data_IF_601543917955
#
_entry.id   IF_601543917955
#
_cell.length_a   1.000
_cell.length_b   1.000
_cell.length_c   1.000
_cell.angle_alpha   90.00
_cell.angle_beta   90.00
_cell.angle_gamma   90.00
#
_symmetry.space_group_name_H-M   'P 1'
#
loop_
_entity.id
_entity.type
_entity.pdbx_description
1 polymer ?
#
# COMPACT_ATOMS: atom_id res chain seq x y z
N UNK A 1 -2.44 -1.84 -1.82
CA UNK A 1 -1.38 -1.77 -2.59
C UNK A 1 -1.56 -3.15 -3.09
N UNK A 2 -1.39 -3.02 -5.04
CA UNK A 2 -1.34 -4.21 -5.97
C UNK A 2 -0.15 -4.73 -6.49
N UNK A 3 0.41 -6.06 -5.32
CA UNK A 3 1.36 -6.73 -5.83
C UNK A 3 2.01 -7.16 -7.20
N UNK A 4 1.01 -6.69 -7.90
CA UNK A 4 1.19 -6.72 -9.65
C UNK A 4 1.98 -5.76 -9.98
N UNK A 5 1.58 -4.80 -9.50
CA UNK A 5 1.86 -3.22 -10.04
C UNK A 5 3.28 -2.90 -9.36
N UNK A 6 3.55 -3.10 -8.24
CA UNK A 6 4.94 -3.53 -8.06
C UNK A 6 6.37 -4.29 -8.51
N UNK A 7 5.75 -5.24 -8.87
CA UNK A 7 6.49 -6.49 -9.67
C UNK A 7 6.26 -5.96 -11.26
N UNK A 8 5.20 -5.12 -12.07
CA UNK A 8 5.55 -5.00 -13.10
C UNK A 8 6.77 -3.64 -13.44
N UNK A 9 6.53 -2.67 -12.69
CA UNK A 9 7.42 -1.32 -12.47
C UNK A 9 9.08 -1.98 -12.23
N UNK A 10 9.17 -3.22 -11.41
CA UNK A 10 10.48 -3.89 -11.21
C UNK A 10 11.06 -4.47 -12.53
N UNK A 11 10.12 -5.27 -13.36
CA UNK A 11 10.40 -5.26 -14.65
C UNK A 11 10.95 -4.29 -15.58
N UNK A 12 9.84 -3.15 -15.57
CA UNK A 12 9.89 -2.25 -16.46
C UNK A 12 11.56 -1.47 -16.66
N UNK A 13 11.66 -1.56 -15.47
CA UNK A 13 13.26 -0.67 -15.02
C UNK A 13 14.46 -2.20 -15.43
N UNK A 14 13.94 -2.75 -15.71
CA UNK A 14 14.88 -3.88 -16.35
C UNK A 14 15.13 -4.63 -15.15
N UNK A 15 15.31 -4.90 -14.43
CA UNK A 15 15.51 -5.95 -13.06
C UNK A 15 15.18 -7.22 -13.70
N UNK A 16 16.62 -8.49 -13.89
CA UNK A 16 16.05 -9.15 -14.30
C UNK A 16 15.71 -10.55 -13.07
N UNK A 17 16.18 -10.11 -11.91
CA UNK A 17 16.35 -10.85 -10.56
C UNK A 17 16.07 -9.88 -9.90
N UNK A 18 15.39 -10.94 -8.16
CA UNK A 18 15.11 -10.24 -7.00
C UNK A 18 16.36 -9.85 -6.36
N UNK A 19 17.54 -10.67 -7.21
CA UNK A 19 18.99 -10.45 -6.09
C UNK A 19 19.39 -9.18 -6.82
N UNK A 20 19.32 -8.55 -8.09
CA UNK A 20 19.66 -7.36 -8.44
C UNK A 20 18.86 -6.44 -8.03
N UNK A 21 17.75 -6.39 -7.49
CA UNK A 21 16.91 -5.43 -6.80
C UNK A 21 17.42 -4.88 -5.55
N UNK A 22 17.60 -6.41 -4.60
CA UNK A 22 18.14 -6.29 -3.31
C UNK A 22 19.71 -5.35 -3.27
N UNK A 23 20.86 -5.79 -4.22
CA UNK A 23 21.80 -5.46 -4.41
C UNK A 23 22.05 -3.88 -4.98
N UNK A 24 20.67 -3.21 -5.86
CA UNK A 24 20.62 -1.98 -6.28
C UNK A 24 19.95 -1.39 -4.73
N UNK A 25 19.17 -1.88 -4.48
CA UNK A 25 18.35 -0.52 -3.25
C UNK A 25 18.85 -1.67 -1.91
N UNK A 26 19.59 -2.33 -1.42
CA UNK A 26 20.39 -2.69 -0.23
C UNK A 26 18.67 -2.68 0.42
N UNK A 27 17.94 -3.61 0.36
CA UNK A 27 16.93 -3.55 1.04
C UNK A 27 16.73 -5.11 1.04
N UNK A 28 16.48 -5.76 1.70
CA UNK A 28 17.05 -7.25 2.39
C UNK A 28 15.84 -8.30 1.23
N UNK A 29 16.30 -9.13 0.97
CA UNK A 29 15.55 -10.43 -0.21
C UNK A 29 14.53 -10.78 0.38
N UNK A 30 14.11 -10.83 1.61
CA UNK A 30 12.71 -11.77 2.00
C UNK A 30 11.68 -9.99 1.81
N UNK A 31 12.38 -9.05 2.41
CA UNK A 31 11.62 -7.78 2.36
C UNK A 31 11.00 -7.45 1.36
N UNK A 32 12.11 -7.39 0.62
CA UNK A 32 11.49 -7.20 -1.13
C UNK A 32 10.21 -7.85 -1.44
N UNK A 33 10.60 -9.17 -1.29
CA UNK A 33 9.94 -10.23 -1.70
C UNK A 33 8.51 -10.04 -1.10
N UNK A 34 8.63 -9.84 0.30
CA UNK A 34 7.14 -9.75 0.97
C UNK A 34 6.40 -8.54 0.42
N UNK A 35 7.23 -7.41 0.06
CA UNK A 35 6.43 -6.22 -0.62
C UNK A 35 5.64 -6.80 -1.82
N UNK A 36 6.65 -6.90 -2.91
CA UNK A 36 6.34 -7.26 -3.81
C UNK A 36 5.01 -8.51 -4.32
N UNK A 37 5.14 -9.46 -2.88
CA UNK A 37 4.02 -10.52 -3.08
C UNK A 37 2.27 -9.60 -1.79
N UNK A 38 2.48 -8.06 -2.06
CA UNK A 38 1.45 -7.20 -0.90
C UNK A 38 1.37 -7.91 0.34
N UNK A 39 2.34 -8.98 0.52
CA UNK A 39 2.24 -9.71 2.65
C UNK A 39 2.96 -8.50 3.26
N UNK A 40 3.41 -7.42 2.71
CA UNK A 40 4.04 -6.32 3.33
C UNK A 40 3.98 -4.98 2.80
N UNK A 41 3.41 -4.21 3.54
CA UNK A 41 3.58 -2.18 3.09
C UNK A 41 5.38 -2.18 3.21
N UNK A 42 5.16 -1.02 2.07
CA UNK A 42 6.76 -0.74 2.29
C UNK A 42 6.92 0.46 3.45
N UNK A 43 7.78 -0.01 4.09
CA UNK A 43 8.50 1.39 4.94
C UNK A 43 8.42 2.96 4.30
N UNK A 44 8.88 3.91 4.44
CA UNK A 44 9.26 5.36 3.91
C UNK A 44 10.66 4.88 3.64
N UNK A 45 11.46 4.28 4.38
CA UNK A 45 13.21 3.99 3.91
C UNK A 45 13.04 2.84 2.93
N UNK A 46 12.48 2.04 2.83
CA UNK A 46 11.82 1.17 1.53
C UNK A 46 11.66 1.69 0.80
N UNK A 47 10.65 2.77 0.74
CA UNK A 47 9.82 3.22 -1.04
C UNK A 47 10.82 4.20 -1.00
N UNK A 48 11.81 5.18 -0.36
CA UNK A 48 12.82 5.78 -0.83
C UNK A 48 13.70 4.76 -1.65
N UNK A 49 14.28 3.78 -0.76
CA UNK A 49 15.55 3.17 -2.08
C UNK A 49 15.05 2.53 -3.09
N UNK A 50 13.67 2.02 -3.50
CA UNK A 50 12.65 1.62 -4.53
C UNK A 50 13.00 2.75 -5.50
N UNK A 51 12.00 3.46 -4.87
CA UNK A 51 12.17 4.57 -5.91
C UNK A 51 13.19 5.36 -6.47
N UNK A 52 14.43 5.18 -5.78
CA UNK A 52 16.24 5.57 -6.72
C UNK A 52 16.32 4.45 -7.46
N UNK A 53 15.96 3.16 -7.03
CA UNK A 53 16.33 1.92 -7.66
C UNK A 53 15.72 2.30 -9.07
N UNK A 54 14.61 2.24 -9.09
CA UNK A 54 13.16 3.02 -10.27
C UNK A 54 13.76 4.02 -11.06
N UNK A 55 14.98 4.87 -11.05
CA UNK A 55 14.36 5.86 -11.41
C UNK A 55 13.41 6.77 -11.16
N UNK A 56 12.58 6.89 -10.13
CA UNK A 56 11.20 7.67 -9.78
C UNK A 56 11.69 8.37 -8.59
N UNK A 57 10.46 9.31 -8.30
CA UNK A 57 10.36 10.01 -7.34
C UNK A 57 9.51 9.12 -6.32
N UNK A 58 9.69 9.50 -4.84
CA UNK A 58 8.68 8.79 -4.12
C UNK A 58 7.47 9.13 -4.02
N UNK A 59 6.91 10.11 -4.55
CA UNK A 59 5.36 10.28 -4.64
C UNK A 59 5.05 9.75 -6.09
N UNK A 60 5.89 9.99 -6.71
CA UNK A 60 5.72 8.73 -8.11
C UNK A 60 5.72 7.12 -8.07
N UNK A 61 6.44 6.66 -7.29
CA UNK A 61 6.35 5.65 -7.10
C UNK A 61 4.90 4.68 -5.99
N UNK A 62 4.52 6.16 -4.91
CA UNK A 62 3.47 5.71 -4.30
C UNK A 62 2.38 6.21 -5.00
N UNK A 63 2.34 6.99 -5.84
CA UNK A 63 0.79 7.01 -6.87
C UNK A 63 0.89 5.83 -7.49
N UNK A 64 1.90 5.28 -8.36
CA UNK A 64 1.85 4.32 -8.89
C UNK A 64 1.23 3.10 -8.28
N UNK A 65 1.43 2.72 -6.95
CA UNK A 65 1.70 1.93 -6.14
C UNK A 65 -0.04 1.82 -5.33
N UNK A 66 -0.51 2.98 -5.51
CA UNK A 66 -2.25 3.03 -5.03
C UNK A 66 -2.91 2.60 -5.95
N UNK A 67 -3.44 1.86 -5.84
CA UNK A 67 -5.04 1.39 -6.21
C UNK A 67 -5.67 2.22 -5.67
N UNK A 68 -6.70 2.48 -6.05
CA UNK A 68 -7.93 3.18 -5.65
C UNK A 68 -8.44 2.53 -4.50
N UNK A 69 -8.29 3.14 -3.21
CA UNK A 69 -8.97 2.59 -2.05
C UNK A 69 -10.48 2.15 -2.33
N UNK A 70 -10.67 0.92 -2.35
CA UNK A 70 -12.02 1.01 -1.91
C UNK A 70 -12.64 2.25 -1.24
N UNK A 71 -13.50 2.91 -1.86
CA UNK A 71 -14.07 3.95 -0.80
C UNK A 71 -14.85 3.21 0.04
N UNK A 72 -14.75 3.66 1.28
CA UNK A 72 -15.72 2.84 2.42
C UNK A 72 -17.01 3.59 1.95
N UNK A 73 -17.97 2.17 1.56
CA UNK A 73 -19.57 2.24 1.15
C UNK A 73 -19.63 4.20 1.99
N UNK A 74 -19.94 4.83 0.78
CA UNK A 74 -20.48 5.82 1.72
C UNK A 74 -21.74 5.34 2.46
N UNK A 75 -21.81 5.05 3.24
CA UNK A 75 -23.31 5.24 4.12
C UNK A 75 -24.41 5.94 3.76
N UNK A 76 -25.51 5.54 3.73
CA UNK A 76 -26.55 6.80 2.73
C UNK A 76 -26.56 7.21 4.31
N UNK A 77 -27.37 8.65 4.14
CA UNK A 77 -27.83 9.25 5.32
C UNK A 77 -28.31 8.27 6.51
N UNK A 78 -29.12 7.50 5.62
CA UNK A 78 -30.31 6.65 6.70
C UNK A 78 -29.20 5.59 6.93
N UNK A 79 -28.13 4.87 6.76
CA UNK A 79 -27.11 4.33 7.67
C UNK A 79 -26.78 4.77 8.56
N UNK A 80 -26.39 6.34 8.62
CA UNK A 80 -26.37 7.06 9.18
C UNK A 80 -26.33 7.12 10.53
N UNK A 81 -27.75 7.47 10.32
CA UNK A 81 -28.83 7.44 11.26
C UNK A 81 -29.32 6.27 12.16
N UNK A 82 -29.15 5.31 11.30
CA UNK A 82 -29.69 3.80 11.55
C UNK A 82 -28.53 3.49 13.09
N UNK A 83 -27.13 4.16 12.57
CA UNK A 83 -26.31 3.75 13.84
C UNK A 83 -26.35 4.68 14.68
N UNK A 84 -26.63 6.05 14.49
CA UNK A 84 -26.93 6.63 15.80
C UNK A 84 -28.05 6.20 16.93
N UNK A 85 -29.07 5.83 16.10
CA UNK A 85 -30.00 5.21 17.07
C UNK A 85 -30.18 4.09 17.53
N UNK A 86 -28.44 3.47 17.04
CA UNK A 86 -28.12 2.17 17.82
C UNK A 86 -27.19 2.54 18.89
N UNK A 87 -26.16 3.61 19.09
CA UNK A 87 -25.80 4.37 19.93
C UNK A 87 -26.34 4.97 21.48
N UNK A 88 -27.38 5.39 20.55
CA UNK A 88 -28.35 5.95 22.23
C UNK A 88 -28.79 5.23 23.32
N UNK A 89 -28.39 4.23 22.84
CA UNK A 89 -28.90 2.76 23.90
C UNK A 89 -28.27 2.75 25.04
N UNK A 90 -26.98 3.25 25.19
CA UNK A 90 -26.20 3.16 26.49
C UNK A 90 -25.93 3.97 27.14
N UNK A 91 -26.69 5.53 26.98
CA UNK A 91 -26.63 6.40 27.78
C UNK A 91 -27.78 6.43 28.87
N UNK A 92 -28.70 5.29 29.21
CA UNK A 92 -29.71 5.95 29.82
C UNK A 92 -29.97 4.55 31.13
N UNK A 93 -28.92 4.83 32.06
CA UNK A 93 -29.79 4.30 33.49
C UNK A 93 -28.90 4.78 34.57
N UNK A 94 -29.01 5.71 35.07
CA UNK A 94 -28.65 5.85 36.86
C UNK A 94 -29.19 7.16 37.43
#
# INVERSE_FOLDING_TARGET
MEPQKLRALVALAGFKSWLDLERRTGVCRITVWRQLQGRQTPTRRSMSKLATALGLSVEVLATMLESEQPQPPRLSDADVDSLNELFEVEGGES
#
